data_IF_386820565046
#
_entry.id   IF_386820565046
#
_cell.length_a   1.000
_cell.length_b   1.000
_cell.length_c   1.000
_cell.angle_alpha   90.00
_cell.angle_beta   90.00
_cell.angle_gamma   90.00
#
_symmetry.space_group_name_H-M   'P 1'
#
loop_
_entity.id
_entity.type
_entity.pdbx_description
1 polymer ?
#
# COMPACT_ATOMS: atom_id res chain seq x y z
N UNK A 1 42.73 -19.16 -39.30
CA UNK A 1 42.46 -19.27 -37.84
C UNK A 1 41.90 -18.53 -36.85
N UNK A 2 43.11 -17.78 -36.55
CA UNK A 2 43.51 -16.74 -35.61
C UNK A 2 42.08 -15.50 -35.90
N UNK A 3 42.11 -14.81 -37.22
CA UNK A 3 41.25 -13.83 -37.72
C UNK A 3 39.68 -14.12 -37.47
N UNK A 4 39.12 -15.44 -37.67
CA UNK A 4 37.92 -15.52 -37.55
C UNK A 4 37.67 -15.47 -36.06
N UNK A 5 38.72 -16.31 -34.95
CA UNK A 5 37.92 -15.92 -33.66
C UNK A 5 37.99 -14.47 -32.78
N UNK A 6 38.93 -13.63 -34.01
CA UNK A 6 38.70 -12.36 -33.39
C UNK A 6 37.62 -11.44 -33.92
N UNK A 7 37.01 -11.57 -34.47
CA UNK A 7 35.79 -11.32 -35.02
C UNK A 7 34.74 -12.08 -34.20
N UNK A 8 34.51 -13.29 -34.01
CA UNK A 8 33.63 -13.72 -33.25
C UNK A 8 33.91 -13.24 -31.46
N UNK A 9 34.73 -13.15 -31.03
CA UNK A 9 34.78 -12.67 -29.60
C UNK A 9 34.46 -11.03 -29.70
N UNK A 10 34.90 -10.15 -30.89
CA UNK A 10 34.42 -9.23 -31.12
C UNK A 10 32.62 -8.82 -30.92
N UNK A 11 32.11 -9.58 -32.20
CA UNK A 11 30.26 -9.97 -31.98
C UNK A 11 30.08 -10.51 -30.54
N UNK A 12 30.54 -11.10 -30.19
CA UNK A 12 30.20 -11.61 -28.99
C UNK A 12 30.39 -10.62 -27.91
N UNK A 13 31.19 -9.58 -27.83
CA UNK A 13 31.16 -8.09 -26.92
C UNK A 13 30.26 -7.28 -27.17
N UNK A 14 30.04 -7.18 -28.54
CA UNK A 14 28.96 -5.98 -28.41
C UNK A 14 27.50 -6.81 -27.98
N UNK A 15 26.87 -8.33 -28.48
CA UNK A 15 26.06 -8.58 -27.78
C UNK A 15 26.10 -8.34 -26.44
N UNK A 16 27.02 -8.65 -26.02
CA UNK A 16 27.23 -8.96 -24.28
C UNK A 16 26.98 -7.00 -23.29
N UNK A 17 27.60 -6.60 -24.30
CA UNK A 17 27.34 -5.12 -23.95
C UNK A 17 25.78 -4.54 -24.18
N UNK A 18 25.43 -4.60 -25.73
CA UNK A 18 23.82 -4.47 -25.82
C UNK A 18 22.91 -5.28 -24.09
N UNK A 19 23.08 -6.67 -24.01
CA UNK A 19 22.34 -6.96 -22.94
C UNK A 19 22.57 -6.92 -21.85
N UNK A 20 24.04 -6.10 -21.51
CA UNK A 20 24.02 -5.19 -20.44
C UNK A 20 23.00 -3.67 -20.36
N UNK A 21 23.47 -3.00 -21.68
CA UNK A 21 22.41 -1.71 -21.67
C UNK A 21 21.21 -2.29 -21.72
N UNK A 22 20.41 -2.99 -22.11
CA UNK A 22 19.20 -3.23 -22.09
C UNK A 22 18.75 -3.94 -20.74
N UNK A 23 19.37 -4.23 -20.07
CA UNK A 23 19.23 -5.56 -19.07
C UNK A 23 18.90 -4.14 -17.75
N UNK A 24 20.48 -3.39 -17.74
CA UNK A 24 20.52 -1.86 -16.52
C UNK A 24 19.28 -0.85 -17.00
N UNK A 25 19.17 -0.68 -18.40
CA UNK A 25 18.23 0.45 -18.82
C UNK A 25 16.83 -0.10 -18.42
N UNK A 26 16.18 -1.09 -18.45
CA UNK A 26 15.09 -1.86 -17.88
C UNK A 26 15.18 -1.64 -16.78
N UNK A 27 16.15 -1.84 -15.76
CA UNK A 27 16.06 -2.21 -14.23
C UNK A 27 16.11 -0.36 -14.16
N UNK A 28 16.39 0.67 -14.69
CA UNK A 28 16.73 1.73 -13.95
C UNK A 28 15.08 2.46 -14.12
N UNK A 29 14.87 1.94 -16.03
CA UNK A 29 13.11 2.73 -16.41
C UNK A 29 11.91 1.84 -15.12
N UNK A 30 12.49 1.00 -14.50
CA UNK A 30 11.53 0.30 -13.88
C UNK A 30 11.34 1.05 -12.22
N UNK A 31 12.76 1.39 -11.70
CA UNK A 31 13.04 2.05 -10.74
C UNK A 31 12.16 3.69 -10.76
N UNK A 32 12.99 4.21 -11.69
CA UNK A 32 12.17 5.36 -11.87
C UNK A 32 10.52 5.36 -12.29
N UNK A 33 10.02 4.18 -12.82
CA UNK A 33 8.14 4.15 -12.83
C UNK A 33 8.07 3.91 -10.97
N UNK A 34 8.41 3.42 -11.02
CA UNK A 34 8.08 2.97 -9.02
C UNK A 34 8.30 4.11 -8.13
N UNK A 35 9.54 4.71 -8.31
CA UNK A 35 9.42 6.13 -7.42
C UNK A 35 8.00 7.19 -7.77
N UNK A 36 8.16 7.28 -9.48
CA UNK A 36 7.47 8.36 -9.88
C UNK A 36 5.77 7.82 -9.60
N UNK A 37 5.17 6.45 -8.90
CA UNK A 37 4.40 6.14 -8.76
C UNK A 37 4.02 6.56 -6.85
N UNK A 38 5.14 6.11 -6.03
CA UNK A 38 5.34 6.39 -4.80
C UNK A 38 5.25 8.06 -4.45
N UNK A 39 6.03 9.04 -5.32
CA UNK A 39 5.73 10.42 -5.12
C UNK A 39 4.16 10.77 -5.21
N UNK A 40 3.39 10.16 -6.23
CA UNK A 40 2.08 10.59 -6.71
C UNK A 40 1.72 10.08 -5.87
N UNK A 41 1.06 9.36 -4.89
CA UNK A 41 0.52 8.42 -4.09
C UNK A 41 1.26 9.31 -3.14
N UNK A 42 2.40 9.84 -2.26
CA UNK A 42 2.66 10.82 -1.11
C UNK A 42 1.99 12.61 -1.95
N UNK A 43 1.90 13.02 -2.86
CA UNK A 43 1.25 13.73 -3.32
C UNK A 43 -0.42 13.86 -3.00
N UNK A 44 -0.92 12.78 -3.44
CA UNK A 44 -2.10 12.63 -3.17
C UNK A 44 -2.25 12.56 -1.91
N UNK A 45 -1.29 12.93 -0.76
CA UNK A 45 -1.77 12.23 0.85
C UNK A 45 -2.25 10.98 1.34
N UNK A 46 -2.05 9.91 0.40
CA UNK A 46 -2.21 8.89 0.68
C UNK A 46 -1.32 8.33 1.83
N UNK A 47 -0.21 8.51 2.13
CA UNK A 47 0.33 8.30 3.61
C UNK A 47 -0.42 8.85 4.33
N UNK A 48 -1.12 10.59 4.48
CA UNK A 48 -1.97 10.91 5.43
C UNK A 48 -2.86 9.75 5.99
N UNK A 49 -3.93 9.98 4.57
CA UNK A 49 -5.12 8.61 4.51
C UNK A 49 -4.91 7.66 5.46
N UNK A 50 -3.75 6.99 5.03
CA UNK A 50 -3.35 5.74 5.72
C UNK A 50 -3.17 5.77 7.46
N UNK A 51 -2.78 7.34 7.84
CA UNK A 51 -2.08 7.56 8.98
C UNK A 51 -3.25 7.70 10.16
N UNK A 52 -4.78 8.79 9.04
CA UNK A 52 -5.66 8.83 9.59
C UNK A 52 -6.68 7.40 9.95
N UNK A 53 -6.36 6.43 9.10
CA UNK A 53 -7.14 5.50 9.24
C UNK A 53 -6.63 4.57 10.53
N UNK A 54 -5.32 4.51 11.09
CA UNK A 54 -4.62 3.50 11.75
C UNK A 54 -4.65 4.51 12.93
N UNK A 55 -4.85 5.88 13.23
CA UNK A 55 -5.15 6.89 14.22
C UNK A 55 -6.63 6.31 15.08
N UNK A 56 -7.47 6.04 13.60
CA UNK A 56 -9.02 5.84 13.86
C UNK A 56 -9.13 4.71 14.71
N UNK A 57 -8.12 3.37 14.32
CA UNK A 57 -8.14 2.58 14.89
C UNK A 57 -7.51 2.44 16.29
N UNK A 58 -6.78 3.37 16.09
CA UNK A 58 -5.74 3.37 17.87
C UNK A 58 -6.97 4.12 18.71
N UNK A 59 -7.40 4.91 18.05
CA UNK A 59 -8.58 5.46 19.47
C UNK A 59 -9.99 4.83 19.28
N UNK A 60 -10.29 3.79 18.46
CA UNK A 60 -11.39 3.00 18.69
C UNK A 60 -10.61 1.74 19.70
N UNK A 61 -10.02 1.94 19.81
CA UNK A 61 -9.27 0.64 21.07
C UNK A 61 -9.50 1.62 22.41
N UNK A 62 -8.42 2.50 22.14
CA UNK A 62 -8.53 3.41 23.38
C UNK A 62 -10.00 3.61 24.19
N UNK A 63 -10.86 3.87 23.09
CA UNK A 63 -12.58 4.41 23.70
C UNK A 63 -13.34 3.31 23.96
N UNK A 64 -12.65 2.12 23.31
CA UNK A 64 -13.30 0.69 24.10
C UNK A 64 -12.94 -0.22 25.15
N UNK A 65 -11.69 0.48 25.43
CA UNK A 65 -10.76 0.47 26.73
C UNK A 65 -11.37 0.96 28.02
N UNK A 66 -11.86 2.40 27.93
CA UNK A 66 -11.90 3.18 28.68
C UNK A 66 -13.28 3.17 29.30
N UNK A 67 -14.35 3.11 27.99
CA UNK A 67 -15.62 3.92 28.19
C UNK A 67 -16.67 2.56 27.83
N UNK A 68 -16.36 1.77 26.71
CA UNK A 68 -16.95 0.95 26.43
C UNK A 68 -17.71 2.10 25.04
N UNK A 69 -17.66 1.30 23.85
CA UNK A 69 -18.49 2.38 22.53
C UNK A 69 -19.38 2.31 22.57
N UNK A 70 -20.22 3.67 23.49
CA UNK A 70 -21.23 3.81 22.97
C UNK A 70 -21.93 3.86 21.22
N UNK A 71 -23.35 3.70 21.11
CA UNK A 71 -24.13 3.81 19.82
C UNK A 71 -23.57 5.18 18.61
N UNK A 72 -23.77 6.55 19.33
CA UNK A 72 -23.07 7.52 18.68
C UNK A 72 -21.23 7.52 17.97
N UNK A 73 -20.44 6.94 19.36
CA UNK A 73 -19.31 6.73 19.33
C UNK A 73 -18.74 5.49 17.79
N UNK A 74 -19.44 4.40 18.17
CA UNK A 74 -19.45 3.88 16.61
C UNK A 74 -20.08 4.31 15.41
N UNK A 75 -21.04 5.07 15.44
CA UNK A 75 -21.66 5.79 14.47
C UNK A 75 -20.76 6.75 13.67
N UNK A 76 -19.70 7.50 14.74
CA UNK A 76 -18.82 8.35 14.45
C UNK A 76 -17.57 7.70 13.31
N UNK A 77 -17.38 6.67 14.67
CA UNK A 77 -16.17 5.50 14.20
C UNK A 77 -16.54 5.26 12.26
N UNK A 78 -17.09 4.83 12.26
CA UNK A 78 -18.08 4.29 10.93
C UNK A 78 -18.02 5.16 9.52
N UNK A 79 -18.12 6.52 10.07
CA UNK A 79 -18.47 7.27 9.26
C UNK A 79 -17.24 8.21 8.88
N UNK A 80 -15.92 7.92 10.19
CA UNK A 80 -14.80 8.77 9.21
C UNK A 80 -14.50 7.53 8.20
N UNK A 81 -14.27 5.77 8.70
CA UNK A 81 -13.77 4.94 8.24
C UNK A 81 -14.48 4.48 6.68
N UNK A 82 -15.45 5.51 6.72
CA UNK A 82 -16.11 5.29 5.00
C UNK A 82 -15.49 6.59 4.51
N UNK A 83 -15.49 7.37 5.17
CA UNK A 83 -15.33 8.56 4.66
C UNK A 83 -13.49 8.31 3.71
N UNK A 84 -12.33 7.58 4.75
CA UNK A 84 -11.19 7.53 4.28
C UNK A 84 -11.13 6.62 3.37
N UNK A 85 -11.99 5.26 4.05
CA UNK A 85 -11.83 4.42 2.51
C UNK A 85 -12.08 5.07 1.19
N UNK A 86 -13.46 6.12 1.00
CA UNK A 86 -13.56 6.32 -0.18
C UNK A 86 -12.35 7.48 -0.24
N UNK A 87 -11.63 8.13 -0.15
CA UNK A 87 -10.80 9.43 -0.02
C UNK A 87 -9.66 8.35 -0.60
N UNK A 88 -8.64 7.12 0.34
CA UNK A 88 -7.82 6.30 -0.08
C UNK A 88 -8.33 5.14 -1.82
N UNK A 89 -9.52 4.80 -1.90
CA UNK A 89 -10.44 4.51 -3.05
C UNK A 89 -9.85 5.43 -4.30
N UNK A 90 -10.27 6.77 -4.27
CA UNK A 90 -10.19 8.09 -5.25
C UNK A 90 -8.27 8.00 -5.38
N UNK A 91 -7.34 7.75 -4.59
CA UNK A 91 -5.92 7.90 -4.70
C UNK A 91 -5.49 6.73 -5.13
N UNK A 92 -6.13 5.33 -5.25
CA UNK A 92 -6.05 4.25 -5.55
C UNK A 92 -6.33 4.11 -7.03
N UNK A 93 -7.41 4.81 -7.57
CA UNK A 93 -7.78 4.54 -9.02
C UNK A 93 -7.02 5.47 -9.57
N UNK A 94 -6.41 6.92 -8.82
CA UNK A 94 -5.59 8.08 -9.84
C UNK A 94 -4.31 6.97 -10.19
N UNK A 95 -3.50 6.32 -9.15
CA UNK A 95 -2.27 5.68 -9.47
C UNK A 95 -2.13 4.27 -9.79
N UNK A 96 -3.46 3.70 -9.70
CA UNK A 96 -3.67 2.52 -10.71
C UNK A 96 -3.89 2.56 -11.98
N UNK A 97 -3.54 3.63 -13.19
CA UNK A 97 -3.74 3.81 -13.93
C UNK A 97 -2.22 3.72 -15.18
N UNK A 98 -1.18 3.51 -14.21
CA UNK A 98 -0.06 3.41 -14.86
C UNK A 98 0.24 1.83 -14.89
N UNK A 99 1.37 1.40 -15.56
CA UNK A 99 1.73 0.40 -15.86
C UNK A 99 2.91 0.52 -14.38
N UNK A 100 3.14 -0.17 -13.52
CA UNK A 100 3.85 -0.12 -12.32
C UNK A 100 4.41 -1.63 -12.30
N UNK A 101 5.97 -1.91 -11.78
CA UNK A 101 6.21 -3.18 -11.63
C UNK A 101 5.82 -3.75 -10.04
N UNK A 102 5.54 -2.70 -9.69
CA UNK A 102 5.10 -3.49 -8.17
C UNK A 102 3.91 -1.89 -7.60
N UNK A 103 2.58 -2.47 -7.72
CA UNK A 103 1.69 -1.71 -7.18
C UNK A 103 1.36 -2.32 -5.67
N UNK A 104 1.12 -0.83 -5.04
CA UNK A 104 0.36 -1.76 -3.76
C UNK A 104 -1.16 -1.61 -3.50
N UNK A 105 -1.40 -3.08 -2.99
CA UNK A 105 -2.80 -3.72 -2.97
C UNK A 105 -3.38 -2.92 -1.87
N UNK A 106 -4.31 -2.42 -2.12
CA UNK A 106 -5.20 -1.61 -0.68
C UNK A 106 -6.32 -2.55 -0.60
N UNK A 107 -6.23 -4.14 -1.51
CA UNK A 107 -8.05 -4.37 -1.20
C UNK A 107 -7.50 -4.74 0.55
N UNK A 108 -7.00 -5.46 1.01
CA UNK A 108 -6.62 -5.51 1.96
C UNK A 108 -7.29 -4.71 3.40
N UNK A 109 -6.64 -3.48 2.92
CA UNK A 109 -7.58 -2.21 4.24
C UNK A 109 -9.03 -2.30 3.69
N UNK A 110 -9.57 -2.24 2.80
CA UNK A 110 -10.99 -2.07 2.40
C UNK A 110 -11.95 -3.23 2.72
N UNK A 111 -11.39 -4.41 2.89
CA UNK A 111 -11.93 -5.71 3.41
C UNK A 111 -11.67 -5.56 4.62
N UNK A 112 -10.68 -4.92 5.56
CA UNK A 112 -10.77 -4.85 7.22
C UNK A 112 -11.52 -3.57 7.76
N UNK A 113 -11.84 -2.47 6.92
CA UNK A 113 -12.47 -1.61 7.06
C UNK A 113 -14.10 -1.83 6.96
N UNK A 114 -14.68 -2.62 6.04
CA UNK A 114 -15.76 -3.09 6.03
C UNK A 114 -15.66 -4.66 7.34
N UNK A 115 -14.78 -4.56 7.35
CA UNK A 115 -15.18 -6.09 8.89
C UNK A 115 -15.22 -5.34 10.56
N UNK A 116 -14.52 -4.28 10.42
CA UNK A 116 -14.68 -3.43 11.20
C UNK A 116 -16.45 -2.56 11.35
N UNK A 117 -16.72 -1.91 10.18
CA UNK A 117 -17.92 -1.01 10.31
C UNK A 117 -18.64 -2.38 10.58
N UNK A 118 -18.79 -3.56 10.18
CA UNK A 118 -19.79 -4.69 10.26
C UNK A 118 -20.09 -4.81 11.97
N UNK A 119 -18.94 -5.23 12.20
CA UNK A 119 -18.43 -5.28 13.68
C UNK A 119 -18.93 -4.05 14.84
N UNK A 120 -18.65 -3.40 14.60
CA UNK A 120 -19.62 -1.90 14.89
C UNK A 120 -21.04 -1.51 15.18
N UNK A 121 -21.15 -2.11 13.97
CA UNK A 121 -22.70 -2.08 13.80
C UNK A 121 -23.59 -3.10 14.31
N UNK A 122 -23.28 -4.21 14.44
CA UNK A 122 -23.72 -5.63 15.53
C UNK A 122 -23.78 -5.44 17.07
N UNK A 123 -24.50 -4.67 17.37
CA UNK A 123 -23.93 -4.89 19.04
C UNK A 123 -23.90 -6.18 19.49
N UNK A 124 -23.98 -7.54 19.31
CA UNK A 124 -24.20 -8.67 20.02
C UNK A 124 -22.37 -9.24 19.88
N UNK A 125 -21.47 -7.99 18.78
CA UNK A 125 -20.43 -8.86 18.38
C UNK A 125 -19.28 -7.48 19.24
N UNK A 126 -19.59 -6.97 20.24
CA UNK A 126 -19.14 -5.80 20.66
C UNK A 126 -17.68 -6.49 20.86
N UNK A 127 -17.69 -7.36 21.94
CA UNK A 127 -16.83 -8.58 22.52
C UNK A 127 -15.74 -8.62 21.71
N UNK A 128 -15.84 -8.78 20.44
CA UNK A 128 -14.55 -9.12 19.67
C UNK A 128 -14.26 -8.26 18.41
N UNK A 129 -14.78 -6.35 18.77
CA UNK A 129 -14.51 -5.16 18.35
C UNK A 129 -12.93 -5.11 18.25
N UNK A 130 -12.48 -5.49 19.95
CA UNK A 130 -10.84 -5.22 19.52
C UNK A 130 -9.47 -5.89 18.85
N UNK A 131 -10.74 -7.27 18.72
CA UNK A 131 -9.45 -8.22 18.04
C UNK A 131 -10.23 -7.85 16.93
N UNK A 132 -10.76 -7.63 16.00
CA UNK A 132 -11.34 -7.07 14.66
C UNK A 132 -10.29 -5.68 14.29
N UNK A 133 -10.37 -4.66 14.99
CA UNK A 133 -9.62 -3.50 15.21
C UNK A 133 -8.13 -3.71 14.93
N UNK A 134 -7.40 -4.49 16.15
CA UNK A 134 -6.26 -5.10 16.08
C UNK A 134 -5.71 -5.54 14.83
N UNK A 135 -6.14 -7.15 14.27
CA UNK A 135 -5.93 -7.53 13.10
C UNK A 135 -5.87 -6.58 11.66
N UNK A 136 -6.78 -5.00 11.81
CA UNK A 136 -7.01 -4.17 10.77
C UNK A 136 -5.70 -3.28 11.36
N UNK A 137 -5.32 -3.46 12.31
CA UNK A 137 -4.05 -2.41 12.44
C UNK A 137 -2.88 -2.81 12.02
N UNK A 138 -2.57 -4.69 12.05
CA UNK A 138 -1.49 -4.59 11.76
C UNK A 138 -1.54 -4.79 10.12
N UNK A 139 -3.08 -5.29 9.31
CA UNK A 139 -2.67 -4.76 8.25
C UNK A 139 -2.47 -3.77 7.77
N UNK A 140 -2.57 -2.97 7.82
CA UNK A 140 -2.23 -1.30 8.35
C UNK A 140 -0.81 -1.12 8.24
N UNK A 141 0.15 -2.29 9.00
CA UNK A 141 1.47 -2.20 9.39
C UNK A 141 2.25 -2.56 8.09
N UNK A 142 1.20 -3.56 7.50
CA UNK A 142 2.19 -4.23 6.52
C UNK A 142 2.48 -3.32 5.46
N UNK A 143 1.25 -2.99 4.43
CA UNK A 143 1.18 -1.84 3.87
C UNK A 143 2.11 -0.66 3.61
N UNK A 144 2.17 0.37 4.88
CA UNK A 144 2.92 0.78 5.65
C UNK A 144 4.86 0.39 5.19
N UNK A 145 5.24 -0.88 5.78
CA UNK A 145 6.00 -1.48 5.61
C UNK A 145 6.55 -1.74 4.22
N UNK A 146 5.45 -1.79 3.34
CA UNK A 146 5.55 -2.33 2.03
C UNK A 146 6.14 -0.94 1.08
N UNK A 147 5.09 0.39 1.55
CA UNK A 147 5.18 1.91 1.03
C UNK A 147 6.81 2.19 1.41
N UNK A 148 7.14 1.80 2.83
CA UNK A 148 9.15 2.22 2.82
C UNK A 148 9.79 1.21 2.19
N UNK A 149 9.66 0.23 2.09
CA UNK A 149 10.40 -0.72 1.04
C UNK A 149 10.70 -0.32 -0.25
N UNK A 150 9.35 0.35 -0.90
CA UNK A 150 9.40 0.66 -2.32
C UNK A 150 10.50 2.15 -2.01
N UNK A 151 9.96 2.85 -0.98
CA UNK A 151 10.51 4.51 -1.15
C UNK A 151 12.34 4.23 -0.87
N UNK A 152 12.56 3.19 -0.50
CA UNK A 152 14.41 3.18 0.33
C UNK A 152 15.51 2.06 -0.60
N UNK A 153 14.58 1.47 -2.16
CA UNK A 153 14.90 0.83 -2.54
C UNK A 153 15.84 1.64 -3.53
#
# INVERSE_FOLDING_TARGET
MKFQWKNSLRTATIYLIVVIITLGGHTYYQAYKTQEYVDEFKALKGQSVIGEISDTYKSTIEHYSNYKLNKEAKHKIIRKLNKLSEELRKIDLQINSRDVYHQIDFSFIYHDIKLVNITLSDTTKDDIVPVIVLHAMEGLGEIKKEITYIEYR
#
